data_IF_085053475983
#
_entry.id   IF_085053475983
#
_cell.length_a   1.000
_cell.length_b   1.000
_cell.length_c   1.000
_cell.angle_alpha   90.00
_cell.angle_beta   90.00
_cell.angle_gamma   90.00
#
_symmetry.space_group_name_H-M   'P 1'
#
loop_
_entity.id
_entity.type
_entity.pdbx_description
1 polymer ?
#
# COMPACT_ATOMS: atom_id res chain seq x y z
N UNK A 1 -9.23 15.25 20.74
CA UNK A 1 -9.68 13.59 21.08
C UNK A 1 -9.49 12.68 21.09
N UNK A 2 -8.48 11.91 21.66
CA UNK A 2 -8.24 10.09 20.82
C UNK A 2 -9.46 9.91 20.49
N UNK A 3 -9.74 9.09 19.34
CA UNK A 3 -10.64 7.90 19.10
C UNK A 3 -10.46 7.08 19.36
N UNK A 4 -11.46 6.74 20.80
CA UNK A 4 -11.23 5.39 20.94
C UNK A 4 -10.84 4.00 19.92
N UNK A 5 -10.07 3.16 19.94
CA UNK A 5 -9.23 2.10 19.28
C UNK A 5 -10.48 1.69 18.10
N UNK A 6 -11.72 1.00 19.23
CA UNK A 6 -13.18 0.33 18.49
C UNK A 6 -14.23 1.27 17.84
N UNK A 7 -13.76 2.74 18.00
CA UNK A 7 -14.77 3.76 17.37
C UNK A 7 -13.42 3.78 15.44
N UNK A 8 -12.15 3.87 15.81
CA UNK A 8 -11.35 3.83 14.83
C UNK A 8 -11.92 2.76 14.13
N UNK A 9 -12.18 1.22 14.18
CA UNK A 9 -12.01 -0.17 12.86
C UNK A 9 -13.68 -0.01 12.73
N UNK A 10 -14.44 0.72 13.45
CA UNK A 10 -15.68 1.10 12.95
C UNK A 10 -16.02 1.88 12.06
N UNK A 11 -15.23 3.24 12.20
CA UNK A 11 -15.34 4.22 11.40
C UNK A 11 -14.76 4.38 10.33
N UNK A 12 -13.44 3.60 10.11
CA UNK A 12 -13.08 3.77 8.67
C UNK A 12 -13.26 3.36 7.94
N UNK A 13 -13.57 3.87 6.56
CA UNK A 13 -14.09 3.76 4.88
C UNK A 13 -13.14 3.99 3.75
N UNK A 14 -13.09 3.40 3.10
CA UNK A 14 -12.64 3.45 1.63
C UNK A 14 -12.98 5.17 1.31
N UNK A 15 -11.56 5.48 0.94
CA UNK A 15 -11.75 6.78 0.20
C UNK A 15 -11.02 6.84 -0.88
N UNK A 16 -11.93 7.39 -1.78
CA UNK A 16 -11.55 7.35 -3.35
C UNK A 16 -11.80 8.30 -3.99
N UNK A 17 -11.62 9.95 -3.20
CA UNK A 17 -11.31 10.99 -3.49
C UNK A 17 -10.51 11.70 -2.70
N UNK A 18 -9.59 12.73 -3.43
CA UNK A 18 -8.33 12.92 -2.11
C UNK A 18 -8.48 14.51 -2.60
N UNK A 19 -7.61 15.34 -1.85
CA UNK A 19 -7.00 16.42 -2.05
C UNK A 19 -5.98 16.83 -2.58
N UNK A 20 -5.27 17.16 -3.22
CA UNK A 20 -4.05 17.84 -3.65
C UNK A 20 -3.10 18.29 -2.54
N UNK A 21 -3.11 17.95 -1.77
CA UNK A 21 -2.59 18.66 -0.05
C UNK A 21 -1.74 17.55 -0.24
N UNK A 22 -0.84 17.53 0.07
CA UNK A 22 0.67 16.37 0.01
C UNK A 22 0.59 15.92 1.75
N UNK A 23 0.97 14.66 2.04
CA UNK A 23 0.60 13.92 3.16
C UNK A 23 2.02 13.96 4.06
N UNK A 24 2.42 15.31 4.91
CA UNK A 24 3.28 14.94 5.30
C UNK A 24 4.15 13.77 6.24
N UNK A 25 5.09 13.91 6.00
CA UNK A 25 6.33 12.80 5.98
C UNK A 25 6.15 12.27 7.26
N UNK A 26 5.98 13.15 8.21
CA UNK A 26 5.89 12.44 9.62
C UNK A 26 4.28 11.91 10.07
N UNK A 27 3.47 11.76 9.29
CA UNK A 27 2.45 10.94 8.90
C UNK A 27 2.36 9.82 8.41
N UNK A 28 3.25 10.21 7.15
CA UNK A 28 3.61 9.19 6.28
C UNK A 28 4.58 8.03 7.31
N UNK A 29 5.29 8.15 8.01
CA UNK A 29 6.21 7.76 8.53
C UNK A 29 5.69 7.01 9.83
N UNK A 30 4.63 7.47 10.43
CA UNK A 30 4.03 6.85 11.66
C UNK A 30 2.94 5.57 10.76
N UNK A 31 2.35 5.87 9.98
CA UNK A 31 1.17 4.77 8.44
C UNK A 31 2.26 3.60 8.49
N UNK A 32 3.95 3.80 8.74
CA UNK A 32 4.80 2.81 7.33
C UNK A 32 5.09 2.29 8.62
N UNK A 33 5.58 2.38 9.69
CA UNK A 33 5.50 2.38 11.15
C UNK A 33 4.49 1.31 11.77
N UNK A 34 3.45 2.17 11.58
CA UNK A 34 2.12 0.94 12.12
C UNK A 34 2.33 -0.49 11.14
N UNK A 35 2.48 -0.37 9.86
CA UNK A 35 2.46 -1.64 9.14
C UNK A 35 3.56 -2.74 9.61
N UNK A 36 4.68 -2.03 10.08
CA UNK A 36 5.45 -2.68 10.35
C UNK A 36 5.35 -3.68 11.57
N UNK A 37 4.59 -3.58 12.45
CA UNK A 37 4.32 -4.09 13.91
C UNK A 37 2.72 -5.28 13.60
N UNK A 38 2.49 -5.57 12.28
CA UNK A 38 0.93 -6.79 12.24
C UNK A 38 2.29 -7.94 11.98
N UNK A 39 1.63 -9.06 12.65
CA UNK A 39 2.08 -9.89 13.02
C UNK A 39 2.44 -11.01 11.60
N UNK A 40 2.91 -11.89 11.54
CA UNK A 40 3.31 -12.79 10.28
C UNK A 40 3.43 -14.09 10.75
N UNK A 41 3.19 -15.03 9.99
CA UNK A 41 3.38 -16.65 9.71
C UNK A 41 4.81 -16.45 10.77
N UNK A 42 4.72 -17.58 11.64
CA UNK A 42 6.10 -18.11 12.41
C UNK A 42 6.78 -16.65 12.44
N UNK A 43 6.36 -15.76 12.20
CA UNK A 43 7.65 -14.71 12.85
C UNK A 43 8.45 -14.40 11.94
N UNK A 44 8.63 -14.33 10.77
CA UNK A 44 9.66 -14.29 9.15
C UNK A 44 9.37 -13.11 8.86
N UNK A 45 8.34 -12.56 9.53
CA UNK A 45 8.37 -10.69 8.71
C UNK A 45 8.39 -10.80 7.29
N UNK A 46 7.85 -11.73 6.53
CA UNK A 46 7.67 -11.31 4.81
C UNK A 46 7.61 -10.23 4.06
N UNK A 47 6.62 -9.30 4.59
CA UNK A 47 6.16 -8.48 3.62
C UNK A 47 7.58 -7.13 4.15
N UNK A 48 7.28 -6.63 2.66
CA UNK A 48 7.83 -5.46 2.31
C UNK A 48 7.18 -4.31 1.85
N UNK A 49 7.00 -2.87 2.76
CA UNK A 49 6.86 -1.71 2.49
C UNK A 49 7.55 -0.60 1.56
N UNK A 50 6.83 -0.60 0.58
CA UNK A 50 7.59 0.49 -0.33
C UNK A 50 6.47 1.75 -0.96
N UNK A 51 6.52 3.30 -0.02
CA UNK A 51 6.46 4.47 -0.12
C UNK A 51 6.72 4.91 -1.66
N UNK A 52 5.65 5.14 -2.66
CA UNK A 52 5.62 5.85 -3.56
C UNK A 52 5.21 7.13 -3.49
N UNK A 53 6.21 8.22 -3.50
CA UNK A 53 6.10 9.67 -3.22
C UNK A 53 6.31 10.28 -4.75
N UNK A 54 7.76 9.73 -5.41
CA UNK A 54 8.16 10.49 -6.34
C UNK A 54 6.79 10.31 -7.52
N UNK A 55 6.98 11.61 -8.00
CA UNK A 55 5.54 11.61 -9.23
C UNK A 55 5.53 10.11 -9.89
N UNK A 56 7.19 9.93 -10.79
CA UNK A 56 7.31 9.42 -11.87
C UNK A 56 7.06 7.68 -11.67
N UNK A 57 7.39 7.51 -10.45
CA UNK A 57 7.08 5.98 -9.91
C UNK A 57 5.60 6.15 -10.05
N UNK A 58 4.73 7.36 -9.30
CA UNK A 58 3.50 6.92 -8.68
C UNK A 58 2.57 7.25 -10.18
N UNK A 59 3.05 7.63 -11.43
CA UNK A 59 2.61 7.59 -12.55
C UNK A 59 3.17 6.15 -13.60
N UNK A 60 3.73 5.78 -13.22
CA UNK A 60 4.32 4.24 -13.51
C UNK A 60 3.42 3.30 -12.77
N UNK A 61 3.10 3.32 -11.42
CA UNK A 61 3.00 1.89 -10.97
C UNK A 61 1.14 2.39 -12.00
N UNK A 62 0.84 3.74 -11.47
CA UNK A 62 -0.91 3.80 -12.08
C UNK A 62 -1.04 3.27 -13.16
N UNK A 63 -0.13 3.78 -14.61
CA UNK A 63 -0.17 2.78 -15.47
C UNK A 63 -0.16 0.96 -15.57
N UNK A 64 1.13 0.41 -14.98
CA UNK A 64 0.91 -0.81 -14.88
C UNK A 64 -0.79 -1.34 -14.01
N UNK A 65 -0.74 -1.15 -13.29
CA UNK A 65 -2.34 -1.18 -12.47
C UNK A 65 -3.30 -1.55 -13.49
N UNK A 66 -3.56 0.16 -14.30
CA UNK A 66 -4.64 -0.04 -15.05
C UNK A 66 -4.43 -1.02 -16.09
N UNK A 67 -3.55 -1.69 -16.79
CA UNK A 67 -3.18 -2.05 -18.38
C UNK A 67 -3.16 -3.13 -17.51
N UNK A 68 -3.47 -4.01 -16.59
CA UNK A 68 -3.53 -5.29 -16.10
C UNK A 68 -5.12 -5.08 -15.42
N UNK A 69 -6.22 -3.69 -15.04
CA UNK A 69 -7.27 -3.54 -15.44
C UNK A 69 -8.18 -3.73 -16.61
N UNK A 70 -7.45 -3.65 -17.55
CA UNK A 70 -7.63 -3.30 -19.07
C UNK A 70 -8.46 -1.99 -18.91
N UNK A 71 -8.13 -1.12 -18.46
CA UNK A 71 -8.75 0.38 -17.97
C UNK A 71 -7.53 1.35 -18.63
N UNK A 72 -7.62 2.85 -19.15
CA UNK A 72 -6.76 3.97 -18.80
C UNK A 72 -6.92 4.94 -17.69
N UNK A 73 -8.41 4.60 -16.74
CA UNK A 73 -7.95 5.21 -15.59
C UNK A 73 -7.35 5.31 -14.59
N UNK A 74 -6.99 6.32 -13.45
CA UNK A 74 -5.82 6.01 -12.73
C UNK A 74 -6.53 4.96 -11.32
N UNK A 75 -6.55 4.21 -11.00
CA UNK A 75 -6.50 2.94 -9.92
C UNK A 75 -6.22 3.13 -8.78
N UNK A 76 -5.41 4.13 -8.58
CA UNK A 76 -5.37 5.03 -7.29
C UNK A 76 -6.35 5.78 -6.41
N UNK A 77 -7.25 6.59 -7.63
CA UNK A 77 -7.91 7.84 -7.39
C UNK A 77 -7.66 8.71 -7.42
N UNK A 78 -6.27 9.56 -8.10
CA UNK A 78 -5.28 10.59 -7.69
C UNK A 78 -4.81 10.86 -6.10
N UNK A 79 -4.65 9.92 -5.86
CA UNK A 79 -3.72 10.14 -4.12
C UNK A 79 -2.74 10.53 -4.30
N UNK A 80 -2.06 11.37 -3.69
CA UNK A 80 -0.61 11.55 -3.73
C UNK A 80 0.36 10.29 -3.72
N UNK A 81 0.31 9.44 -2.63
CA UNK A 81 0.79 8.34 -2.17
C UNK A 81 0.02 7.07 -2.54
N UNK A 82 0.84 6.49 -2.85
CA UNK A 82 0.58 4.71 -2.87
C UNK A 82 1.93 4.14 -2.64
N UNK A 83 1.14 3.32 -1.22
CA UNK A 83 1.84 2.40 -0.52
C UNK A 83 1.99 0.86 -0.87
N UNK A 84 2.77 0.05 -1.58
CA UNK A 84 2.76 -0.62 -1.98
C UNK A 84 3.21 -2.07 -0.63
N UNK A 85 2.79 -3.06 -0.70
CA UNK A 85 2.75 -4.45 0.17
C UNK A 85 3.12 -5.14 -0.63
N UNK A 86 4.15 -5.93 -0.75
CA UNK A 86 4.76 -6.96 -1.24
C UNK A 86 5.07 -8.19 -0.33
N UNK A 87 5.69 -9.41 -0.45
CA UNK A 87 6.03 -10.62 0.31
C UNK A 87 7.03 -11.50 -0.40
N UNK A 88 7.64 -12.52 0.44
CA UNK A 88 8.47 -13.03 -0.31
C UNK A 88 6.87 -13.96 -0.26
N UNK A 89 7.42 -14.50 -1.53
CA UNK A 89 6.13 -15.52 -1.94
C UNK A 89 6.65 -16.92 -1.74
N UNK A 90 7.61 -17.47 -1.40
CA UNK A 90 8.16 -18.68 -0.58
C UNK A 90 7.39 -18.77 0.70
N UNK A 91 6.93 -17.45 1.51
CA UNK A 91 6.41 -17.83 2.66
C UNK A 91 4.89 -18.31 2.45
N UNK A 92 4.56 -19.36 3.10
CA UNK A 92 3.67 -20.00 2.39
C UNK A 92 2.17 -19.19 2.85
N UNK A 93 2.47 -17.98 4.13
CA UNK A 93 1.25 -17.36 4.32
C UNK A 93 1.14 -15.40 4.13
N UNK A 94 2.45 -15.62 3.20
CA UNK A 94 2.65 -14.27 2.15
C UNK A 94 1.40 -13.38 2.14
N UNK A 95 0.15 -13.90 2.14
CA UNK A 95 -0.72 -13.16 1.39
C UNK A 95 -1.66 -12.47 2.62
N UNK A 96 -2.07 -13.16 3.66
CA UNK A 96 -2.36 -13.16 4.82
C UNK A 96 -1.23 -11.77 5.50
N UNK A 97 0.17 -12.56 5.89
CA UNK A 97 1.48 -11.14 6.22
C UNK A 97 0.74 -9.93 5.47
N UNK A 98 0.96 -9.97 4.16
CA UNK A 98 0.37 -8.61 3.60
C UNK A 98 -0.74 -7.75 4.04
N UNK A 99 -2.16 -8.68 3.99
CA UNK A 99 -2.85 -8.22 4.19
C UNK A 99 -2.88 -7.52 5.60
N UNK A 100 -2.44 -8.02 6.74
CA UNK A 100 -2.54 -7.77 8.07
C UNK A 100 -1.54 -6.03 7.98
N UNK A 101 -0.83 -6.10 7.21
CA UNK A 101 0.22 -4.83 7.06
C UNK A 101 -0.57 -3.49 6.97
N UNK A 102 -1.33 -4.26 5.34
CA UNK A 102 -2.24 -2.87 4.87
C UNK A 102 -3.39 -2.59 5.76
N UNK A 103 -4.18 -3.25 6.70
CA UNK A 103 -5.13 -3.01 7.50
C UNK A 103 -4.45 -1.94 8.49
N UNK A 104 -3.60 -2.64 9.02
CA UNK A 104 -2.85 -1.79 10.63
C UNK A 104 -2.47 -0.46 9.25
N UNK A 105 -2.07 -0.09 8.77
CA UNK A 105 -1.74 1.16 8.07
C UNK A 105 -3.00 1.91 7.04
N UNK A 106 -4.51 1.33 7.03
CA UNK A 106 -5.26 1.81 6.77
C UNK A 106 -5.73 2.11 8.32
N UNK A 107 -5.92 1.98 8.87
CA UNK A 107 -6.15 2.27 10.74
C UNK A 107 -5.26 3.33 11.08
N UNK A 108 -4.05 3.28 10.97
CA UNK A 108 -3.25 4.28 11.74
C UNK A 108 -3.63 5.18 10.62
N UNK A 109 -3.54 5.40 9.40
CA UNK A 109 -3.87 6.72 8.55
C UNK A 109 -5.41 6.93 9.01
N UNK A 110 -6.07 6.68 9.32
CA UNK A 110 -7.61 6.88 9.58
C UNK A 110 -7.24 7.85 11.02
N UNK A 111 -6.78 7.09 12.19
CA UNK A 111 -6.34 7.99 13.36
C UNK A 111 -6.13 9.27 13.01
N UNK A 112 -4.75 9.43 12.16
CA UNK A 112 -4.62 10.51 11.92
C UNK A 112 -4.77 11.38 10.75
N UNK A 113 -6.65 11.37 10.46
CA UNK A 113 -7.30 12.05 9.54
C UNK A 113 -7.42 11.79 8.74
N UNK A 114 -6.07 10.94 7.82
CA UNK A 114 -6.19 11.05 6.43
C UNK A 114 -7.31 9.67 5.89
N UNK A 115 -7.38 9.81 4.42
CA UNK A 115 -7.91 8.66 3.89
C UNK A 115 -7.30 7.47 3.16
N UNK A 116 -7.84 6.78 2.74
CA UNK A 116 -7.34 5.68 2.58
C UNK A 116 -8.33 4.43 2.00
N UNK A 117 -7.74 3.87 0.80
CA UNK A 117 -8.57 2.27 0.06
C UNK A 117 -7.35 1.69 -0.12
N UNK A 118 -7.72 0.53 -0.03
CA UNK A 118 -7.01 -1.07 -0.73
C UNK A 118 -7.42 -0.95 -2.16
N UNK A 119 -5.93 -0.63 -2.76
CA UNK A 119 -6.31 -0.68 -4.54
C UNK A 119 -5.42 -2.48 -4.70
N UNK A 120 -5.96 -3.01 -5.59
CA UNK A 120 -6.01 -4.14 -5.90
C UNK A 120 -5.13 -4.81 -6.96
N UNK A 121 -4.38 -5.45 -7.83
CA UNK A 121 -3.59 -6.34 -8.71
C UNK A 121 -1.64 -5.94 -8.41
N UNK A 122 -1.67 -5.41 -7.72
CA UNK A 122 -0.05 -5.83 -7.32
C UNK A 122 0.06 -6.54 -7.61
N UNK A 123 -0.07 -8.02 -7.21
CA UNK A 123 0.35 -9.47 -7.81
C UNK A 123 0.84 -9.45 -9.02
N UNK A 124 -0.41 -9.51 -9.69
CA UNK A 124 -0.31 -9.13 -11.41
C UNK A 124 0.79 -8.30 -11.85
N UNK A 125 1.03 -7.19 -11.28
CA UNK A 125 2.10 -6.35 -11.95
C UNK A 125 3.43 -6.47 -11.22
N UNK A 126 3.59 -7.21 -10.16
CA UNK A 126 4.94 -7.98 -9.43
C UNK A 126 5.40 -9.23 -10.35
N UNK A 127 4.40 -9.65 -10.16
CA UNK A 127 4.73 -11.33 -10.93
C UNK A 127 5.04 -10.63 -12.52
N UNK A 128 4.73 -10.06 -12.95
CA UNK A 128 5.43 -9.66 -15.11
C UNK A 128 6.39 -9.04 -14.65
N UNK A 129 6.85 -8.98 -16.19
CA UNK A 129 8.88 -8.52 -16.66
C UNK A 129 8.73 -6.94 -16.15
N UNK A 130 7.24 -6.13 -16.23
CA UNK A 130 7.35 -4.42 -15.86
C UNK A 130 7.76 -4.33 -14.67
N UNK A 131 7.03 -5.57 -13.59
CA UNK A 131 6.80 -5.24 -12.31
C UNK A 131 8.23 -5.55 -11.37
N UNK A 132 8.89 -6.93 -12.02
CA UNK A 132 10.32 -7.15 -11.99
C UNK A 132 11.38 -6.12 -12.05
N UNK A 133 11.51 -5.66 -13.61
CA UNK A 133 11.67 -4.75 -13.90
C UNK A 133 11.92 -3.58 -13.02
N UNK A 134 11.16 -3.03 -12.03
CA UNK A 134 11.11 -2.20 -11.26
C UNK A 134 11.40 -2.57 -9.89
N UNK A 135 11.50 -3.61 -9.56
CA UNK A 135 12.18 -4.41 -8.51
C UNK A 135 14.00 -4.30 -8.68
N UNK A 136 14.15 -4.38 -9.52
CA UNK A 136 15.79 -4.76 -9.85
C UNK A 136 16.26 -3.13 -9.90
N UNK A 137 15.56 -1.98 -9.88
CA UNK A 137 15.89 -0.36 -10.49
C UNK A 137 15.63 -0.67 -8.84
N UNK A 138 14.54 -0.62 -8.36
CA UNK A 138 14.32 -0.48 -6.48
C UNK A 138 15.63 -1.32 -5.69
N UNK A 139 16.30 -2.24 -6.60
CA UNK A 139 17.69 -2.93 -6.09
C UNK A 139 16.71 -4.19 -4.61
N UNK A 140 15.67 -4.53 -4.71
CA UNK A 140 14.81 -5.28 -4.18
C UNK A 140 14.73 -6.73 -4.30
N UNK A 141 14.26 -8.08 -3.90
CA UNK A 141 14.22 -9.10 -4.30
C UNK A 141 13.41 -9.63 -5.58
N UNK A 142 13.39 -10.16 -6.62
CA UNK A 142 12.37 -9.95 -7.62
C UNK A 142 11.22 -11.80 -7.08
N UNK A 143 11.98 -11.91 -5.97
CA UNK A 143 10.85 -12.99 -5.42
C UNK A 143 10.15 -12.66 -4.38
N UNK A 144 9.89 -11.12 -4.30
CA UNK A 144 8.81 -10.40 -4.21
C UNK A 144 7.62 -10.26 -4.95
N UNK A 145 6.35 -11.16 -4.29
CA UNK A 145 5.17 -10.73 -4.87
C UNK A 145 4.38 -9.55 -4.34
N UNK A 146 3.40 -9.34 -5.51
CA UNK A 146 2.07 -8.06 -4.77
C UNK A 146 1.36 -8.62 -3.59
N UNK A 147 0.84 -8.00 -2.88
CA UNK A 147 -0.34 -8.18 -1.91
C UNK A 147 -1.29 -7.62 -2.33
N UNK A 148 -1.38 -6.11 -2.35
CA UNK A 148 -2.37 -5.36 -2.51
C UNK A 148 -1.30 -3.86 -1.95
N UNK A 149 -2.12 -2.51 -2.34
CA UNK A 149 -1.57 -1.36 -2.27
C UNK A 149 -2.86 -0.52 -1.41
N UNK A 150 -1.91 0.37 -0.67
CA UNK A 150 -3.20 1.88 -0.30
C UNK A 150 -3.26 2.93 -0.72
N UNK A 151 -3.69 3.88 -1.16
CA UNK A 151 -3.92 4.52 -1.94
C UNK A 151 -4.18 6.04 -0.55
N UNK A 152 -3.07 7.22 -0.34
CA UNK A 152 -2.92 7.40 1.20
C UNK A 152 -3.21 8.93 0.66
N UNK A 153 -4.25 9.76 0.94
CA UNK A 153 -4.31 11.37 1.13
C UNK A 153 -5.52 11.85 1.84
N UNK A 154 -5.64 13.32 2.09
CA UNK A 154 -6.26 13.72 2.68
C UNK A 154 -7.67 13.62 1.99
N UNK A 155 -9.13 13.21 2.76
CA UNK A 155 -9.88 13.25 1.61
C UNK A 155 -10.96 14.18 1.51
#
# INVERSE_FOLDING_TARGET
MEKNFLSLIKTRRSVRAYKSEPVPSKALDAVLEAGTYAPTGGGHQSPTIIAITDPKYRREIAKLNAEVMGSNTDPYYGAPVVILVLADGSASTFVEDGSCVLENMMLAAHALGLGTVWVHREREIFDSESGKALLREWKLPETLRGVGAVALGYP
#
